data_IF_409038166450
#
_entry.id   IF_409038166450
#
_cell.length_a   1.000
_cell.length_b   1.000
_cell.length_c   1.000
_cell.angle_alpha   90.00
_cell.angle_beta   90.00
_cell.angle_gamma   90.00
#
_symmetry.space_group_name_H-M   'P 1'
#
loop_
_entity.id
_entity.type
_entity.pdbx_description
1 polymer ?
#
# COMPACT_ATOMS: atom_id res chain seq x y z
N UNK A 1 20.22 17.11 -11.83
CA UNK A 1 19.62 16.20 -11.74
C UNK A 1 18.85 15.78 -10.08
N UNK A 2 17.87 16.06 -9.90
CA UNK A 2 17.60 15.37 -8.74
C UNK A 2 17.23 14.30 -8.24
N UNK A 3 18.29 13.76 -7.26
CA UNK A 3 18.05 12.40 -6.38
C UNK A 3 17.32 12.48 -5.51
N UNK A 4 16.04 12.14 -5.60
CA UNK A 4 14.84 12.38 -4.15
C UNK A 4 16.00 10.77 -3.75
N UNK A 5 16.26 11.03 -3.04
CA UNK A 5 16.88 9.66 -1.87
C UNK A 5 15.42 9.33 -1.04
N UNK A 6 14.59 8.30 -2.05
CA UNK A 6 13.29 7.97 -1.03
C UNK A 6 13.77 7.21 -0.03
N UNK A 7 13.68 7.88 1.07
CA UNK A 7 13.59 7.87 2.43
C UNK A 7 12.43 6.72 2.73
N UNK A 8 13.37 5.08 2.50
CA UNK A 8 12.65 4.18 3.19
C UNK A 8 11.48 4.45 4.09
N UNK A 9 11.50 5.29 5.21
CA UNK A 9 10.69 5.06 6.15
C UNK A 9 9.23 5.91 5.43
N UNK A 10 9.67 6.81 4.73
CA UNK A 10 8.51 7.52 3.81
C UNK A 10 7.42 6.87 2.75
N UNK A 11 8.37 5.63 2.20
CA UNK A 11 7.58 4.87 1.51
C UNK A 11 6.79 3.52 2.02
N UNK A 12 7.50 3.52 3.29
CA UNK A 12 6.34 2.46 4.11
C UNK A 12 5.10 3.13 5.34
N UNK A 13 5.21 4.49 5.21
CA UNK A 13 4.24 5.16 5.39
C UNK A 13 3.22 5.49 4.90
N UNK A 14 3.77 5.86 2.89
CA UNK A 14 2.74 5.91 2.21
C UNK A 14 2.03 4.63 2.02
N UNK A 15 2.88 3.60 1.68
CA UNK A 15 1.87 2.43 1.96
C UNK A 15 1.08 1.98 2.87
N UNK A 16 1.44 2.39 4.37
CA UNK A 16 0.46 1.98 5.71
C UNK A 16 -1.05 2.78 5.36
N UNK A 17 -0.67 4.03 4.87
CA UNK A 17 -1.55 5.08 4.65
C UNK A 17 -2.66 4.53 3.23
N UNK A 18 -2.11 3.88 1.95
CA UNK A 18 -3.19 3.75 1.80
C UNK A 18 -3.64 2.09 1.56
N UNK A 19 -2.95 1.28 2.30
CA UNK A 19 -3.64 0.17 2.88
C UNK A 19 -4.99 0.70 3.33
N UNK A 20 -4.85 1.24 4.31
CA UNK A 20 -6.20 1.78 5.25
C UNK A 20 -7.04 2.49 4.63
N UNK A 21 -7.03 3.58 3.78
CA UNK A 21 -7.37 4.11 2.79
C UNK A 21 -8.56 3.64 1.62
N UNK A 22 -7.47 2.30 1.21
CA UNK A 22 -8.13 1.23 0.19
C UNK A 22 -9.24 1.04 1.17
N UNK A 23 -9.28 -0.01 2.45
CA UNK A 23 -9.72 -0.51 2.99
C UNK A 23 -11.54 -0.01 3.25
N UNK A 24 -11.27 1.55 3.34
CA UNK A 24 -12.39 2.24 4.09
C UNK A 24 -13.08 2.58 2.87
N UNK A 25 -12.85 2.59 1.49
CA UNK A 25 -13.43 2.67 0.15
C UNK A 25 -14.00 1.52 -0.36
N UNK A 26 -13.20 0.97 -0.15
CA UNK A 26 -13.67 -0.55 -0.65
C UNK A 26 -14.98 -1.06 -0.03
N UNK A 27 -15.03 -0.75 1.60
CA UNK A 27 -16.34 -0.66 2.69
C UNK A 27 -17.44 0.09 2.00
N UNK A 28 -17.49 1.12 1.63
CA UNK A 28 -18.11 2.29 1.10
C UNK A 28 -18.46 1.58 -0.28
N UNK A 29 -18.01 1.38 -1.23
CA UNK A 29 -17.62 0.75 -2.85
C UNK A 29 -19.10 -0.45 -2.63
N UNK A 30 -18.65 -1.40 -1.21
CA UNK A 30 -19.36 -2.46 -1.46
C UNK A 30 -20.80 -1.98 -0.69
N UNK A 31 -21.13 -1.14 0.25
CA UNK A 31 -22.37 -0.63 0.57
C UNK A 31 -23.22 -0.11 -0.88
N UNK A 32 -22.58 0.62 -1.73
CA UNK A 32 -23.00 1.64 -2.46
C UNK A 32 -23.71 0.70 -3.40
N UNK A 33 -23.10 -1.21 -3.78
CA UNK A 33 -23.48 -2.25 -4.79
C UNK A 33 -22.37 -1.54 -6.17
N UNK A 34 -21.09 -0.69 -6.16
CA UNK A 34 -20.16 -0.95 -6.52
C UNK A 34 -19.12 -1.97 -6.47
N UNK A 35 -19.74 -3.39 -6.61
CA UNK A 35 -18.91 -4.39 -6.25
C UNK A 35 -17.27 -4.57 -6.88
N UNK A 36 -17.14 -4.36 -8.43
CA UNK A 36 -16.15 -4.34 -8.92
C UNK A 36 -15.25 -3.38 -8.59
N UNK A 37 -15.24 -2.07 -8.30
CA UNK A 37 -14.83 -0.98 -7.84
C UNK A 37 -14.39 -1.44 -6.47
N UNK A 38 -15.29 -2.21 -5.11
CA UNK A 38 -14.52 -2.69 -4.12
C UNK A 38 -13.55 -3.96 -4.26
N UNK A 39 -13.80 -4.44 -5.34
CA UNK A 39 -12.96 -5.58 -5.46
C UNK A 39 -11.24 -5.00 -5.88
N UNK A 40 -11.31 -4.04 -6.76
CA UNK A 40 -10.18 -3.37 -7.34
C UNK A 40 -9.35 -2.21 -5.92
N UNK A 41 -9.83 -1.98 -4.88
CA UNK A 41 -9.70 -1.60 -3.68
C UNK A 41 -8.79 -2.35 -2.55
N UNK A 42 -9.90 -3.50 -2.50
CA UNK A 42 -9.45 -4.68 -2.14
C UNK A 42 -7.99 -5.52 -2.89
N UNK A 43 -7.33 -5.44 -3.80
CA UNK A 43 -6.34 -5.78 -4.44
C UNK A 43 -5.11 -4.48 -4.47
N UNK A 44 -5.88 -3.35 -4.29
CA UNK A 44 -5.22 -2.23 -3.79
C UNK A 44 -4.41 -2.28 -2.40
N UNK A 45 -5.06 -2.56 -1.38
CA UNK A 45 -4.69 -2.73 -0.11
C UNK A 45 -3.53 -3.40 0.03
N UNK A 46 -4.17 -4.80 -0.69
CA UNK A 46 -3.30 -6.12 -0.61
C UNK A 46 -1.77 -5.90 -0.89
N UNK A 47 -1.69 -4.98 -2.17
CA UNK A 47 -0.59 -4.62 -3.12
C UNK A 47 0.23 -3.61 -1.92
N UNK A 48 -0.18 -2.51 -1.32
CA UNK A 48 0.24 -1.55 -0.50
C UNK A 48 0.15 -2.28 0.97
N UNK A 49 -0.22 -3.50 1.67
CA UNK A 49 0.33 -3.97 2.57
C UNK A 49 1.66 -4.95 2.30
N UNK A 50 1.86 -5.66 1.23
CA UNK A 50 2.53 -6.02 0.77
C UNK A 50 4.21 -5.36 0.77
N UNK A 51 3.83 -4.07 -0.42
CA UNK A 51 4.40 -3.00 -0.36
C UNK A 51 5.73 -2.02 0.53
N UNK A 52 4.32 -1.80 2.56
CA UNK A 52 5.06 -1.57 3.27
C UNK A 52 5.35 -3.41 4.25
N UNK A 53 5.68 -4.43 3.64
CA UNK A 53 6.54 -5.56 4.59
C UNK A 53 7.81 -5.79 3.79
N UNK A 54 7.75 -5.32 2.45
CA UNK A 54 8.69 -5.14 1.80
C UNK A 54 9.82 -4.41 1.40
N UNK A 55 9.68 -3.05 2.18
CA UNK A 55 10.43 -1.82 2.34
C UNK A 55 10.90 -2.06 4.16
N UNK A 56 10.52 -3.17 4.89
CA UNK A 56 11.41 -3.28 5.75
C UNK A 56 12.29 -4.44 5.82
N UNK A 57 12.87 -4.81 4.67
CA UNK A 57 13.93 -5.39 4.48
C UNK A 57 14.84 -4.51 4.81
N UNK A 58 15.95 -4.27 5.72
CA UNK A 58 17.16 -3.44 6.02
C UNK A 58 18.28 -4.80 5.39
N UNK A 59 18.69 -4.93 3.74
CA UNK A 59 19.91 -5.07 3.61
C UNK A 59 20.54 -6.16 4.30
N UNK A 60 20.24 -7.43 4.71
CA UNK A 60 20.75 -8.41 5.12
C UNK A 60 21.58 -8.69 4.14
N UNK A 61 22.64 -8.44 3.82
CA UNK A 61 24.05 -8.90 2.86
C UNK A 61 24.25 -10.20 3.06
N UNK A 62 23.41 -11.14 2.41
CA UNK A 62 24.66 -12.14 2.27
C UNK A 62 25.64 -12.11 1.77
N UNK A 63 26.98 -12.61 2.47
CA UNK A 63 28.21 -12.95 1.80
C UNK A 63 28.32 -14.05 3.07
#
# INVERSE_FOLDING_TARGET
MADQTQEPGNSTAVASYVATMSADLASMARRTGLDTLGYLLEMVRLEAESSSRNGHQPNGRRT
#
